data_IF_845925923746
#
_entry.id   IF_845925923746
#
_cell.length_a   1.000
_cell.length_b   1.000
_cell.length_c   1.000
_cell.angle_alpha   90.00
_cell.angle_beta   90.00
_cell.angle_gamma   90.00
#
_symmetry.space_group_name_H-M   'P 1'
#
loop_
_entity.id
_entity.type
_entity.pdbx_description
1 polymer ?
#
# COMPACT_ATOMS: atom_id res chain seq x y z
N UNK A 1 -4.64 -9.72 2.15
CA UNK A 1 -6.40 -9.36 2.15
C UNK A 1 -6.79 -9.60 3.51
N UNK A 2 -6.80 -10.50 4.60
CA UNK A 2 -7.16 -10.69 5.75
C UNK A 2 -6.81 -9.33 6.58
N UNK A 3 -5.60 -8.81 6.49
CA UNK A 3 -5.27 -7.64 7.10
C UNK A 3 -6.00 -6.04 6.86
N UNK A 4 -6.39 -5.98 5.26
CA UNK A 4 -7.48 -5.39 5.07
C UNK A 4 -8.58 -5.38 4.95
N UNK A 5 -9.51 -6.54 5.41
CA UNK A 5 -10.46 -6.71 5.78
C UNK A 5 -10.85 -6.65 7.15
N UNK A 6 -9.85 -6.49 7.93
CA UNK A 6 -10.22 -6.35 9.08
C UNK A 6 -9.61 -5.03 9.47
N UNK A 7 -9.39 -3.91 8.85
CA UNK A 7 -9.20 -2.37 9.08
C UNK A 7 -10.57 -2.10 9.14
N UNK A 8 -11.33 -0.96 9.90
CA UNK A 8 -12.30 -0.43 10.14
C UNK A 8 -12.44 0.97 9.16
N UNK A 9 -12.01 1.19 7.76
CA UNK A 9 -11.63 2.71 7.24
C UNK A 9 -12.27 3.60 7.43
N UNK A 10 -14.08 3.49 7.26
CA UNK A 10 -14.73 4.54 7.94
C UNK A 10 -14.64 5.08 9.40
N UNK A 11 -14.85 4.27 9.92
CA UNK A 11 -13.90 4.59 11.45
C UNK A 11 -12.53 5.26 11.61
N UNK A 12 -11.74 4.93 10.54
CA UNK A 12 -10.35 5.70 10.40
C UNK A 12 -10.68 7.23 10.03
N UNK A 13 -11.53 7.24 9.12
CA UNK A 13 -11.76 8.17 8.29
C UNK A 13 -12.52 9.12 9.21
N UNK A 14 -13.59 9.11 9.70
CA UNK A 14 -14.03 9.91 10.50
C UNK A 14 -12.83 10.33 11.98
N UNK A 15 -12.15 9.23 12.00
CA UNK A 15 -11.31 9.80 13.36
C UNK A 15 -10.19 9.98 13.20
N UNK A 16 -9.51 10.13 11.88
CA UNK A 16 -7.85 10.54 11.56
C UNK A 16 -8.44 11.12 10.50
N UNK A 17 -9.59 11.87 9.84
CA UNK A 17 -9.31 12.16 8.78
C UNK A 17 -10.96 13.16 8.53
N UNK A 18 -11.61 13.09 9.64
CA UNK A 18 -12.40 14.03 9.70
C UNK A 18 -13.47 13.65 8.61
N UNK A 19 -13.98 12.35 8.40
CA UNK A 19 -14.51 12.11 7.13
C UNK A 19 -14.47 12.52 5.77
N UNK A 20 -13.45 13.65 5.55
CA UNK A 20 -12.98 14.33 4.51
C UNK A 20 -12.07 13.58 3.65
N UNK A 21 -11.72 11.99 3.81
CA UNK A 21 -10.89 11.22 2.93
C UNK A 21 -11.97 10.30 2.36
N UNK A 22 -11.29 9.51 1.31
CA UNK A 22 -11.79 8.34 0.99
C UNK A 22 -11.33 7.51 1.39
N UNK A 23 -12.31 6.17 1.86
CA UNK A 23 -11.73 4.80 2.11
C UNK A 23 -11.77 4.03 0.86
N UNK A 24 -10.03 3.81 0.70
CA UNK A 24 -9.82 3.39 -0.90
C UNK A 24 -8.47 2.26 -0.93
N UNK A 25 -8.04 1.92 -1.52
CA UNK A 25 -6.97 0.95 -1.75
C UNK A 25 -5.97 1.98 -2.37
N UNK A 26 -4.69 1.80 -3.20
CA UNK A 26 -4.20 2.62 -3.94
C UNK A 26 -4.24 2.74 -5.17
N UNK A 27 -5.25 2.69 -6.04
CA UNK A 27 -6.02 2.72 -6.99
C UNK A 27 -5.74 3.93 -7.64
N UNK A 28 -5.30 4.23 -9.14
CA UNK A 28 -5.24 5.50 -9.56
C UNK A 28 -6.60 6.43 -9.42
N UNK A 29 -6.41 7.69 -9.47
CA UNK A 29 -7.66 8.90 -8.97
C UNK A 29 -8.70 8.49 -9.29
N UNK A 30 -9.70 9.01 -9.29
CA UNK A 30 -11.28 9.37 -10.12
C UNK A 30 -11.00 9.76 -11.72
N UNK A 31 -10.02 11.00 -11.59
CA UNK A 31 -9.45 11.58 -13.06
C UNK A 31 -8.75 10.75 -14.25
N UNK A 32 -8.25 9.78 -13.51
CA UNK A 32 -6.80 8.89 -14.29
C UNK A 32 -7.80 8.33 -15.36
N UNK A 33 -7.31 8.44 -16.14
CA UNK A 33 -7.83 7.29 -17.88
C UNK A 33 -7.41 5.65 -17.24
N UNK A 34 -6.29 5.77 -15.67
CA UNK A 34 -6.34 4.13 -15.62
C UNK A 34 -7.19 4.24 -14.37
N UNK A 35 -8.07 5.12 -14.14
CA UNK A 35 -8.91 4.76 -12.91
C UNK A 35 -9.17 3.38 -12.95
N UNK A 36 -9.67 2.53 -12.26
CA UNK A 36 -10.70 1.37 -11.70
C UNK A 36 -11.35 1.17 -10.24
N UNK A 37 -12.64 1.23 -10.61
CA UNK A 37 -13.59 1.36 -9.29
C UNK A 37 -13.74 0.09 -8.28
N UNK A 38 -12.90 -1.28 -9.51
CA UNK A 38 -13.41 -2.22 -8.60
C UNK A 38 -11.90 -2.16 -7.43
N UNK A 39 -10.39 -1.85 -8.03
CA UNK A 39 -9.52 -1.49 -8.00
C UNK A 39 -9.29 -0.89 -6.07
N UNK A 40 -9.82 0.31 -6.55
CA UNK A 40 -10.37 1.47 -5.21
C UNK A 40 -10.98 0.92 -4.03
N UNK A 41 -11.95 -0.72 -4.76
CA UNK A 41 -12.66 -0.77 -3.64
C UNK A 41 -12.34 -2.59 -3.08
N UNK A 42 -11.37 -3.32 -3.47
CA UNK A 42 -10.99 -4.08 -3.44
C UNK A 42 -10.73 -4.28 -2.02
N UNK A 43 -11.40 -5.39 -1.62
CA UNK A 43 -10.96 -5.99 0.03
C UNK A 43 -10.97 -4.54 0.88
N UNK A 44 -11.83 -3.52 0.58
CA UNK A 44 -12.23 -2.71 1.42
C UNK A 44 -13.27 -2.60 2.52
N UNK A 45 -13.99 -3.70 2.41
CA UNK A 45 -15.16 -4.07 3.29
C UNK A 45 -14.36 -4.46 4.55
N UNK A 46 -14.51 -3.34 5.73
CA UNK A 46 -14.48 -4.14 7.20
C UNK A 46 -15.35 -5.54 7.70
N UNK A 47 -14.80 -6.49 7.28
CA UNK A 47 -15.21 -7.59 8.25
C UNK A 47 -13.93 -8.45 8.85
N UNK A 48 -14.06 -8.44 9.79
CA UNK A 48 -13.15 -9.15 11.09
C UNK A 48 -13.05 -10.69 11.37
N UNK A 49 -14.65 -10.77 10.88
CA UNK A 49 -15.12 -12.23 10.70
C UNK A 49 -14.42 -13.36 9.61
N UNK A 50 -14.41 -12.14 8.56
CA UNK A 50 -14.02 -12.52 7.45
C UNK A 50 -12.55 -13.08 7.10
N UNK A 51 -11.82 -12.00 7.87
CA UNK A 51 -10.16 -11.62 8.12
C UNK A 51 -9.72 -12.65 8.52
N UNK A 52 -10.66 -13.33 9.81
CA UNK A 52 -10.43 -14.16 11.01
C UNK A 52 -10.11 -15.79 10.41
N UNK A 53 -11.48 -15.69 8.92
CA UNK A 53 -11.35 -16.67 8.65
C UNK A 53 -10.32 -17.22 7.54
N UNK A 54 -9.88 -16.13 6.77
CA UNK A 54 -8.14 -16.05 6.09
C UNK A 54 -7.08 -15.86 7.00
N UNK A 55 -7.16 -15.77 7.96
CA UNK A 55 -6.16 -16.12 8.79
C UNK A 55 -5.93 -17.64 9.16
N UNK A 56 -6.74 -17.96 9.43
CA UNK A 56 -7.17 -19.29 10.14
C UNK A 56 -6.77 -20.06 8.76
N UNK A 57 -7.54 -20.02 7.28
CA UNK A 57 -7.03 -20.83 6.14
C UNK A 57 -5.36 -20.65 6.09
N UNK A 58 -5.12 -19.63 6.18
CA UNK A 58 -3.22 -20.00 6.00
C UNK A 58 -2.71 -20.30 7.52
N UNK A 59 -3.12 -20.73 8.19
CA UNK A 59 -2.83 -21.87 9.71
C UNK A 59 -2.48 -20.93 10.50
N UNK A 60 -2.84 -20.09 10.93
CA UNK A 60 -2.32 -19.13 12.19
C UNK A 60 -3.96 -18.90 12.60
N UNK A 61 -4.47 -20.62 12.82
CA UNK A 61 -5.41 -20.39 14.13
C UNK A 61 -5.37 -20.75 15.49
N UNK A 62 -4.10 -21.22 16.12
CA UNK A 62 -4.13 -21.30 17.41
C UNK A 62 -4.12 -19.95 18.01
N UNK A 63 -4.03 -19.63 19.48
CA UNK A 63 -3.91 -17.88 19.75
C UNK A 63 -3.61 -18.68 21.67
N UNK A 64 -2.68 -17.47 21.45
CA UNK A 64 -2.39 -17.26 23.51
C UNK A 64 -3.66 -16.69 24.11
N UNK A 65 -3.20 -17.10 25.34
CA UNK A 65 -3.94 -16.59 26.11
C UNK A 65 -4.62 -14.96 26.38
N UNK A 66 -4.21 -14.17 25.32
CA UNK A 66 -4.70 -12.78 25.57
C UNK A 66 -5.24 -12.67 23.84
N UNK A 67 -5.44 -14.05 23.30
CA UNK A 67 -5.64 -13.51 21.81
C UNK A 67 -5.39 -13.30 20.49
N UNK A 68 -3.65 -13.18 20.94
CA UNK A 68 -2.99 -13.24 19.73
C UNK A 68 -2.47 -14.60 19.22
N UNK A 69 -2.61 -14.66 17.79
CA UNK A 69 -2.61 -16.11 17.43
C UNK A 69 -1.25 -16.43 17.22
N UNK A 70 -0.81 -17.41 16.83
CA UNK A 70 0.77 -17.90 16.93
C UNK A 70 1.49 -18.09 15.71
N UNK A 71 2.67 -18.20 15.36
CA UNK A 71 3.31 -19.04 14.19
C UNK A 71 3.53 -20.22 14.41
N UNK A 72 4.24 -20.65 13.17
CA UNK A 72 4.39 -22.64 13.32
C UNK A 72 5.34 -22.60 14.11
N UNK A 73 6.14 -21.45 14.90
CA UNK A 73 7.04 -21.87 15.80
C UNK A 73 6.55 -21.73 17.50
N UNK A 74 5.04 -21.35 17.21
CA UNK A 74 4.72 -21.11 18.70
C UNK A 74 4.91 -19.95 18.90
N UNK A 75 5.41 -18.86 18.84
CA UNK A 75 5.71 -17.50 19.11
C UNK A 75 3.99 -16.99 18.63
N UNK A 76 3.94 -15.60 19.43
CA UNK A 76 3.15 -14.61 18.95
C UNK A 76 3.69 -14.17 17.54
N UNK A 77 2.85 -13.93 16.59
CA UNK A 77 2.46 -13.28 15.68
C UNK A 77 2.42 -11.86 16.37
N UNK A 78 3.40 -11.15 16.34
CA UNK A 78 4.00 -9.90 16.29
C UNK A 78 4.50 -9.68 15.25
N UNK A 79 3.91 -7.87 14.69
CA UNK A 79 4.67 -6.87 13.50
C UNK A 79 4.36 -5.79 14.20
N UNK A 80 5.25 -4.96 13.30
CA UNK A 80 5.56 -3.55 13.41
C UNK A 80 5.06 -2.94 12.30
N UNK A 81 4.34 -1.68 12.38
CA UNK A 81 4.74 -0.47 10.97
C UNK A 81 5.52 0.09 11.71
N UNK A 82 6.91 0.49 10.85
CA UNK A 82 6.95 1.97 10.16
C UNK A 82 6.58 3.23 9.78
N UNK A 83 6.47 4.10 10.25
CA UNK A 83 6.30 5.46 9.58
C UNK A 83 7.55 6.52 10.27
N UNK A 84 7.41 7.40 9.69
CA UNK A 84 8.03 8.99 9.81
C UNK A 84 6.95 9.65 10.34
N UNK A 85 5.38 9.77 10.29
CA UNK A 85 4.38 10.46 10.36
C UNK A 85 4.54 11.30 12.00
N UNK A 86 4.95 12.58 12.45
CA UNK A 86 4.26 12.74 13.85
C UNK A 86 2.87 12.29 14.41
N UNK A 87 2.29 12.07 13.42
CA UNK A 87 0.20 12.05 13.57
C UNK A 87 0.18 10.68 13.51
N UNK A 88 0.49 9.98 14.21
CA UNK A 88 0.10 8.37 13.95
C UNK A 88 -1.44 8.02 14.38
N UNK A 89 -2.20 8.63 14.47
CA UNK A 89 -3.74 8.57 14.43
C UNK A 89 -4.47 7.54 13.85
N UNK A 90 -4.22 7.33 12.58
CA UNK A 90 -4.94 6.68 11.82
C UNK A 90 -4.18 5.22 11.83
N UNK A 91 -2.70 4.99 11.99
CA UNK A 91 -1.83 3.92 12.29
C UNK A 91 -2.23 3.16 13.77
N UNK A 92 -2.62 4.11 14.36
CA UNK A 92 -3.09 3.20 15.85
C UNK A 92 -4.63 2.69 16.18
N UNK A 93 -5.04 3.37 15.09
CA UNK A 93 -6.57 2.23 14.66
C UNK A 93 -6.36 1.32 14.18
N UNK A 94 -5.60 1.28 12.62
CA UNK A 94 -5.56 -0.05 12.07
C UNK A 94 -4.19 -1.12 12.78
N UNK A 95 -3.38 -0.43 13.92
CA UNK A 95 -2.59 -1.35 14.85
C UNK A 95 -3.76 -2.17 15.78
N UNK A 96 -4.58 -1.81 16.12
CA UNK A 96 -6.15 -1.60 17.04
C UNK A 96 -6.64 -3.05 16.59
N UNK A 97 -7.61 -2.03 14.81
CA UNK A 97 -7.96 -3.42 14.64
C UNK A 97 -7.11 -4.95 13.94
N UNK A 98 -6.04 -4.46 13.57
CA UNK A 98 -5.16 -5.99 13.60
C UNK A 98 -4.61 -6.49 14.71
N UNK A 99 -4.98 -5.89 15.69
CA UNK A 99 -4.31 -6.59 17.08
C UNK A 99 -5.60 -7.54 17.49
N UNK A 100 -7.02 -6.57 17.83
CA UNK A 100 -8.73 -7.71 17.25
C UNK A 100 -8.47 -8.70 16.47
N UNK A 101 -7.99 -8.77 15.59
CA UNK A 101 -7.70 -9.88 14.62
C UNK A 101 -6.68 -11.09 15.28
N UNK A 102 -6.11 -10.72 16.52
CA UNK A 102 -5.16 -11.48 16.74
C UNK A 102 -3.33 -11.14 15.71
N UNK A 103 -3.20 -10.29 15.47
CA UNK A 103 -2.56 -9.63 15.11
C UNK A 103 -1.50 -8.57 15.56
N UNK A 104 -0.37 -8.99 16.66
CA UNK A 104 -0.04 -7.46 17.77
C UNK A 104 0.79 -6.81 16.72
N UNK A 105 0.34 -5.75 16.99
CA UNK A 105 1.11 -4.44 16.18
C UNK A 105 1.41 -3.33 17.06
N UNK A 106 2.47 -3.21 16.23
CA UNK A 106 3.31 -1.71 17.07
C UNK A 106 3.73 -0.57 16.12
N UNK A 107 3.42 0.26 16.58
CA UNK A 107 3.92 1.60 15.62
C UNK A 107 5.46 1.47 15.98
N UNK A 108 5.96 1.92 15.05
CA UNK A 108 7.38 2.44 15.00
C UNK A 108 7.68 3.92 14.45
N UNK A 109 8.26 4.60 14.87
CA UNK A 109 8.34 6.15 14.65
C UNK A 109 9.65 6.15 14.59
N UNK A 110 9.88 6.64 13.02
CA UNK A 110 11.64 6.77 12.45
C UNK A 110 11.85 7.80 12.03
N UNK A 111 13.36 8.50 12.09
CA UNK A 111 13.58 9.56 11.72
C UNK A 111 13.75 9.18 10.14
N UNK A 112 13.32 10.40 9.05
CA UNK A 112 13.19 9.47 7.64
C UNK A 112 14.44 9.14 6.90
N UNK A 113 15.84 9.33 7.32
CA UNK A 113 16.98 8.90 6.42
C UNK A 113 16.73 7.14 7.18
N UNK A 114 16.41 7.03 8.55
CA UNK A 114 16.55 5.53 8.97
C UNK A 114 15.43 5.06 8.25
N UNK A 115 14.27 5.37 8.25
CA UNK A 115 13.40 4.80 7.41
C UNK A 115 13.43 4.31 6.60
N UNK A 116 14.00 5.02 5.30
CA UNK A 116 14.48 4.73 3.78
C UNK A 116 15.66 3.65 3.77
N UNK A 117 16.51 3.92 4.71
CA UNK A 117 17.36 2.76 5.00
C UNK A 117 17.34 1.53 5.44
N UNK A 118 16.43 1.19 6.38
CA UNK A 118 15.75 -0.35 6.24
C UNK A 118 14.57 -0.85 5.42
N UNK A 119 13.52 0.36 4.92
CA UNK A 119 13.38 -0.05 3.61
C UNK A 119 14.52 -1.09 2.56
N UNK A 120 15.31 -0.01 2.59
CA UNK A 120 16.36 -0.81 0.95
C UNK A 120 16.74 -1.95 2.07
N UNK A 121 17.23 -1.92 3.30
CA UNK A 121 17.68 -2.83 3.74
C UNK A 121 16.44 -4.47 3.93
N UNK A 122 15.69 -4.67 3.48
CA UNK A 122 14.17 -5.17 4.23
C UNK A 122 14.41 -5.29 5.55
N UNK A 123 14.63 -4.37 6.24
CA UNK A 123 14.68 -4.63 7.68
C UNK A 123 13.70 -4.40 8.48
N UNK A 124 12.18 -4.46 8.03
CA UNK A 124 11.43 -4.08 8.68
C UNK A 124 9.85 -5.26 8.39
N UNK A 125 8.65 -4.68 9.16
CA UNK A 125 7.76 -6.07 8.67
C UNK A 125 6.64 -4.94 7.69
N UNK A 126 6.35 -4.05 7.95
CA UNK A 126 5.29 -3.59 7.48
C UNK A 126 5.79 -1.60 7.38
N UNK A 127 5.70 -1.08 6.57
CA UNK A 127 5.70 0.73 6.57
C UNK A 127 4.77 0.89 5.85
N UNK A 128 4.56 2.64 6.07
CA UNK A 128 3.31 3.67 5.93
C UNK A 128 4.39 4.48 5.20
N UNK A 129 3.86 5.04 3.40
CA UNK A 129 3.78 6.15 2.73
C UNK A 129 2.90 6.71 2.51
N UNK A 130 2.68 8.49 2.47
CA UNK A 130 1.53 8.95 1.59
C UNK A 130 1.71 8.78 0.09
N UNK A 131 0.34 9.52 -0.23
CA UNK A 131 0.76 9.89 -2.16
C UNK A 131 1.03 8.59 -3.38
N UNK A 132 -0.16 8.01 -3.08
CA UNK A 132 0.01 6.58 -3.84
C UNK A 132 -1.95 7.23 -4.93
N UNK A 133 -1.15 8.61 -5.45
CA UNK A 133 -2.70 9.62 -6.08
C UNK A 133 -2.18 9.87 -7.83
N UNK A 134 -1.52 8.60 -7.68
CA UNK A 134 -0.59 9.40 -9.16
C UNK A 134 -1.76 8.99 -10.63
N UNK A 135 -1.87 10.34 -11.39
CA UNK A 135 -2.34 10.18 -12.56
C UNK A 135 -1.93 8.97 -13.77
N UNK A 136 -0.61 9.03 -13.74
CA UNK A 136 -0.07 8.01 -15.32
C UNK A 136 0.61 7.16 -14.44
N UNK A 137 0.54 6.10 -13.86
CA UNK A 137 1.12 5.29 -12.77
C UNK A 137 2.07 4.46 -14.16
N UNK A 138 2.13 4.37 -15.56
CA UNK A 138 3.47 4.41 -16.26
C UNK A 138 4.61 5.57 -15.88
N UNK A 139 4.15 6.61 -15.85
CA UNK A 139 5.60 7.68 -15.53
C UNK A 139 6.47 7.03 -13.57
N UNK A 140 4.94 6.89 -12.74
CA UNK A 140 5.78 6.58 -11.48
C UNK A 140 5.28 5.31 -11.16
N UNK A 141 5.52 4.37 -11.18
CA UNK A 141 4.90 3.02 -10.52
C UNK A 141 5.04 2.60 -9.38
N UNK A 142 5.70 3.26 -8.65
CA UNK A 142 6.56 3.43 -6.97
C UNK A 142 5.16 2.18 -6.14
N UNK A 143 4.35 2.12 -6.26
CA UNK A 143 2.92 1.88 -5.25
C UNK A 143 2.35 0.37 -5.92
N UNK A 144 2.61 0.06 -7.69
CA UNK A 144 2.14 -0.93 -8.14
C UNK A 144 3.52 -1.94 -8.32
N UNK A 145 4.74 -1.74 -9.07
CA UNK A 145 5.56 -1.71 -9.56
C UNK A 145 6.83 -1.94 -8.59
N UNK A 146 7.35 -3.40 -8.11
CA UNK A 146 9.19 -2.94 -7.70
C UNK A 146 9.64 -3.12 -9.19
N UNK A 147 10.26 -1.54 -9.47
CA UNK A 147 11.26 -1.61 -10.25
C UNK A 147 12.03 -0.96 -10.33
N UNK A 148 12.39 0.21 -9.18
CA UNK A 148 13.99 0.83 -8.74
C UNK A 148 13.71 1.21 -7.21
N UNK A 149 14.87 1.92 -6.57
CA UNK A 149 15.12 1.97 -5.19
C UNK A 149 13.74 2.84 -4.70
N UNK A 150 13.23 3.75 -5.36
CA UNK A 150 12.00 4.20 -5.37
C UNK A 150 10.60 3.33 -4.84
N UNK A 151 10.65 2.21 -4.97
CA UNK A 151 9.52 1.64 -5.18
C UNK A 151 8.97 1.65 -3.47
N UNK A 152 8.05 1.26 -3.41
CA UNK A 152 7.44 1.60 -1.57
C UNK A 152 7.37 0.17 -1.38
N UNK A 153 7.88 -0.42 -2.18
CA UNK A 153 7.21 -2.33 -1.94
C UNK A 153 8.95 -3.07 -2.62
N UNK A 154 8.60 -4.41 -1.88
CA UNK A 154 9.26 -5.78 -2.25
C UNK A 154 10.99 -5.12 -3.02
N UNK A 155 12.03 -4.68 -2.15
CA UNK A 155 12.95 -3.76 -2.85
C UNK A 155 13.77 -4.90 -2.97
N UNK A 156 13.71 -6.13 -2.79
CA UNK A 156 15.15 -7.28 -2.82
C UNK A 156 14.84 -7.64 -4.50
N UNK A 157 13.29 -7.50 -4.95
CA UNK A 157 13.36 -7.50 -6.20
C UNK A 157 12.88 -6.53 -6.95
N UNK A 158 12.83 -5.06 -6.32
CA UNK A 158 13.02 -4.30 -7.68
C UNK A 158 14.58 -3.59 -7.51
N UNK A 159 15.31 -4.37 -6.91
CA UNK A 159 16.81 -4.73 -6.76
C UNK A 159 17.33 -5.38 -8.27
N UNK A 160 16.42 -6.65 -8.05
CA UNK A 160 16.85 -7.76 -9.46
C UNK A 160 15.99 -7.04 -10.60
N UNK A 161 15.09 -6.52 -10.79
CA UNK A 161 14.61 -6.00 -11.88
C UNK A 161 15.38 -4.65 -12.30
N UNK A 162 16.16 -3.77 -11.72
CA UNK A 162 17.18 -2.94 -12.39
C UNK A 162 17.95 -3.39 -12.59
N UNK A 163 18.99 -4.13 -11.81
CA UNK A 163 19.92 -5.05 -12.21
C UNK A 163 20.31 -5.73 -13.34
N UNK A 164 18.98 -5.89 -13.63
CA UNK A 164 18.88 -6.81 -15.01
C UNK A 164 19.38 -8.70 -14.44
N UNK A 165 19.31 -9.25 -13.15
CA UNK A 165 19.26 -10.19 -12.54
C UNK A 165 20.37 -10.00 -11.58
N UNK A 166 21.67 -9.27 -12.06
CA UNK A 166 22.62 -9.84 -11.11
C UNK A 166 22.64 -9.19 -9.79
N UNK A 167 21.70 -8.68 -9.29
CA UNK A 167 21.63 -8.48 -7.46
C UNK A 167 20.10 -8.77 -7.40
N UNK A 168 19.73 -8.48 -5.84
CA UNK A 168 18.85 -8.72 -5.61
C UNK A 168 18.26 -10.37 -5.29
N UNK A 169 17.24 -10.46 -5.44
CA UNK A 169 16.16 -12.13 -5.96
C UNK A 169 15.14 -12.03 -6.68
N UNK A 170 15.36 -12.67 -7.06
CA UNK A 170 14.43 -13.00 -8.65
C UNK A 170 12.39 -13.44 -8.22
N UNK A 171 11.37 -12.61 -8.66
CA UNK A 171 10.66 -12.57 -7.83
C UNK A 171 9.90 -13.75 -9.21
N UNK A 172 8.37 -14.16 -8.45
CA UNK A 172 7.63 -15.36 -8.96
C UNK A 172 6.25 -14.92 -9.35
N UNK A 173 5.94 -15.86 -9.83
CA UNK A 173 4.08 -15.83 -10.60
C UNK A 173 4.14 -14.22 -10.81
N UNK A 174 2.93 -14.11 -9.84
CA UNK A 174 1.89 -12.95 -10.77
C UNK A 174 2.99 -11.70 -10.66
N UNK A 175 3.60 -11.43 -9.55
CA UNK A 175 5.11 -10.28 -8.84
C UNK A 175 5.74 -10.24 -10.30
N UNK A 176 6.39 -11.43 -10.65
CA UNK A 176 7.11 -11.59 -11.82
C UNK A 176 6.51 -10.73 -13.20
N UNK A 177 5.24 -11.46 -13.22
CA UNK A 177 4.73 -10.72 -14.25
C UNK A 177 4.34 -9.50 -14.61
N UNK A 178 4.02 -8.85 -13.22
CA UNK A 178 3.68 -7.72 -12.71
C UNK A 178 4.71 -6.36 -13.90
N UNK A 179 6.33 -7.40 -13.02
CA UNK A 179 8.00 -5.85 -13.52
C UNK A 179 7.40 -6.59 -15.26
N UNK A 180 7.62 -7.56 -15.57
CA UNK A 180 7.35 -8.21 -17.34
C UNK A 180 6.16 -6.98 -18.15
N UNK A 181 5.60 -6.91 -17.58
CA UNK A 181 4.69 -5.94 -18.25
C UNK A 181 4.52 -4.45 -18.41
N UNK A 182 5.07 -3.89 -17.20
CA UNK A 182 5.62 -2.68 -16.75
C UNK A 182 6.75 -2.38 -17.98
N UNK A 183 7.98 -3.36 -18.17
CA UNK A 183 9.09 -3.24 -18.95
C UNK A 183 8.10 -3.31 -20.28
N UNK A 184 7.00 -3.87 -20.45
CA UNK A 184 6.69 -3.89 -21.89
C UNK A 184 5.95 -2.77 -22.23
N UNK A 185 5.55 -2.30 -21.54
CA UNK A 185 4.68 -0.95 -21.10
C UNK A 185 5.97 0.37 -21.56
N UNK A 186 7.04 0.55 -20.99
CA UNK A 186 7.99 1.45 -20.90
C UNK A 186 8.21 1.50 -22.40
N UNK A 187 8.75 0.33 -23.35
CA UNK A 187 8.99 0.39 -24.47
C UNK A 187 7.78 0.58 -25.67
N UNK A 188 6.99 0.42 -25.19
CA UNK A 188 6.04 0.55 -26.05
C UNK A 188 5.45 2.21 -26.36
N UNK A 189 5.56 2.34 -27.50
CA UNK A 189 5.49 3.55 -28.23
C UNK A 189 4.01 4.20 -28.57
N UNK A 190 2.99 2.78 -28.61
CA UNK A 190 1.30 3.22 -29.10
C UNK A 190 0.66 3.23 -27.57
N UNK A 191 -0.09 4.54 -27.25
CA UNK A 191 -0.66 4.54 -25.97
C UNK A 191 -1.41 3.67 -25.85
N UNK A 192 -2.09 2.83 -26.89
CA UNK A 192 -2.98 2.31 -26.48
C UNK A 192 -2.53 0.84 -25.84
N UNK A 193 -1.69 0.61 -26.20
CA UNK A 193 -0.81 -0.46 -26.06
C UNK A 193 -0.33 -0.70 -24.53
N UNK A 194 -0.16 0.51 -24.56
CA UNK A 194 0.65 1.20 -22.90
C UNK A 194 -0.53 1.09 -22.07
N UNK A 195 -1.27 1.52 -22.20
CA UNK A 195 -2.31 1.51 -21.55
C UNK A 195 -2.95 0.16 -21.24
N UNK A 196 -2.99 -0.82 -21.88
CA UNK A 196 -3.56 -2.27 -22.09
C UNK A 196 -2.54 -3.08 -20.99
N UNK A 197 -1.39 -3.03 -21.56
CA UNK A 197 -0.43 -3.48 -20.40
C UNK A 197 -0.26 -2.83 -18.97
N UNK A 198 -0.87 -1.05 -18.73
CA UNK A 198 -1.10 -0.77 -17.33
C UNK A 198 -2.35 -1.65 -16.93
N UNK A 199 -3.20 -1.22 -17.85
CA UNK A 199 -4.06 -2.12 -17.26
C UNK A 199 -4.09 -3.63 -16.75
N UNK A 200 -3.29 -4.55 -16.77
CA UNK A 200 -2.88 -5.85 -16.95
C UNK A 200 -2.61 -5.62 -15.59
N UNK A 201 -1.37 -4.48 -15.54
CA UNK A 201 -0.54 -4.46 -14.02
C UNK A 201 -1.64 -4.13 -12.71
N UNK A 202 -2.71 -3.38 -13.13
CA UNK A 202 -3.67 -2.63 -11.94
C UNK A 202 -4.92 -4.34 -11.67
N UNK A 203 -5.38 -4.84 -12.65
CA UNK A 203 -5.93 -5.89 -12.30
C UNK A 203 -5.02 -6.88 -11.78
N UNK A 204 -3.72 -7.30 -11.65
CA UNK A 204 -2.54 -8.30 -10.68
C UNK A 204 -2.58 -7.23 -9.15
N UNK A 205 -2.41 -6.24 -9.25
CA UNK A 205 -2.31 -5.73 -8.12
C UNK A 205 -3.72 -5.13 -7.23
N UNK A 206 -5.06 -5.36 -7.90
CA UNK A 206 -6.61 -5.33 -7.53
C UNK A 206 -6.36 -6.99 -6.96
N UNK A 207 -5.83 -7.79 -7.70
CA UNK A 207 -5.90 -9.28 -7.20
C UNK A 207 -5.23 -9.88 -5.94
N UNK A 208 -3.97 -9.30 -5.91
CA UNK A 208 -3.21 -9.85 -5.05
C UNK A 208 -2.76 -8.65 -3.73
N UNK A 209 -3.53 -7.68 -3.90
CA UNK A 209 -3.43 -6.63 -2.74
C UNK A 209 -1.88 -6.47 -2.27
N UNK A 210 -0.59 -6.38 -3.09
CA UNK A 210 0.71 -6.12 -2.03
C UNK A 210 0.87 -4.96 -1.34
N UNK A 211 0.36 -3.30 -1.82
CA UNK A 211 0.26 -2.55 -1.08
C UNK A 211 -1.39 -2.47 -0.54
N UNK A 212 -1.63 -2.22 1.25
CA UNK A 212 -2.85 -1.75 1.33
C UNK A 212 -3.19 -0.38 1.91
N UNK A 213 -4.52 0.13 1.21
CA UNK A 213 -4.42 1.36 1.49
C UNK A 213 -6.01 1.87 2.41
N UNK A 214 -5.54 2.86 2.61
CA UNK A 214 -6.55 3.07 3.92
C UNK A 214 -7.06 3.89 3.79
N UNK A 215 -7.11 5.63 4.02
CA UNK A 215 -7.81 6.05 3.05
C UNK A 215 -6.85 7.28 2.30
N UNK A 216 -7.89 8.04 1.18
CA UNK A 216 -6.54 8.65 0.33
C UNK A 216 -7.69 10.14 -0.09
N UNK A 217 -7.39 10.48 -1.09
CA UNK A 217 -7.82 11.94 -1.57
C UNK A 217 -8.17 13.02 -0.31
N UNK A 218 -8.00 13.01 0.33
CA UNK A 218 -8.05 13.78 1.31
C UNK A 218 -7.18 15.44 1.25
N UNK A 219 -8.13 16.69 1.10
CA UNK A 219 -8.05 17.65 0.22
C UNK A 219 -6.79 18.16 0.91
N UNK A 220 -5.68 19.05 0.26
CA UNK A 220 -5.03 19.96 0.40
C UNK A 220 -5.08 21.52 0.70
N UNK A 221 -4.95 21.97 1.53
CA UNK A 221 -5.41 23.11 1.69
C UNK A 221 -3.79 24.40 1.52
N UNK A 222 -4.03 25.22 0.42
CA UNK A 222 -2.58 26.21 0.34
C UNK A 222 -3.19 27.52 0.71
N UNK A 223 -2.12 28.23 1.46
CA UNK A 223 -2.34 29.06 1.83
C UNK A 223 -1.61 30.01 0.86
N UNK A 224 -2.03 30.96 0.06
CA UNK A 224 -1.29 31.69 -1.06
C UNK A 224 -1.33 33.50 -0.85
N UNK A 225 -0.35 33.77 -0.91
CA UNK A 225 -0.45 35.72 -0.62
C UNK A 225 -1.43 36.61 -1.53
N UNK A 226 -2.40 37.24 -1.49
CA UNK A 226 -2.66 37.75 -2.26
C UNK A 226 -2.32 38.86 -3.62
N UNK A 227 -1.02 38.75 -3.29
CA UNK A 227 0.07 39.45 -4.17
C UNK A 227 0.67 38.29 -5.61
N UNK A 228 0.08 37.07 -5.28
CA UNK A 228 0.27 35.85 -5.95
C UNK A 228 -0.94 35.72 -7.20
N UNK A 229 -0.10 36.14 -8.26
CA UNK A 229 -1.14 36.04 -9.65
C UNK A 229 -1.40 34.46 -10.83
N UNK A 230 -2.17 34.31 -11.47
CA UNK A 230 -2.31 33.17 -11.79
C UNK A 230 -2.44 31.68 -11.30
N UNK A 231 -2.64 32.19 -9.88
CA UNK A 231 -3.18 30.78 -8.70
C UNK A 231 -4.46 30.36 -9.10
N UNK A 232 -4.51 28.82 -9.04
CA UNK A 232 -6.21 28.36 -9.37
C UNK A 232 -6.74 28.39 -8.02
N UNK A 233 -8.27 28.26 -8.21
CA UNK A 233 -9.13 28.01 -7.08
C UNK A 233 -8.83 26.53 -6.70
N UNK A 234 -8.86 25.86 -7.49
CA UNK A 234 -8.29 24.26 -7.19
C UNK A 234 -7.41 23.92 -7.85
N UNK A 235 -6.29 23.25 -7.36
CA UNK A 235 -5.32 22.93 -7.82
C UNK A 235 -5.49 20.80 -8.09
N UNK A 236 -5.16 20.33 -8.84
CA UNK A 236 -5.24 19.28 -9.78
C UNK A 236 -4.01 18.17 -9.32
#
# INVERSE_FOLDING_TARGET
IALSHAMNRDAINEIAYFGIGTPRQVAPPPMSEYYSESFEKAHTRYDPEYANKLLDEVGLEERNAQGIRLRPDGEPLSVYIETTALNNRALELVAADWTAVGVKTEIKEKARQLFWENQKAMNHDFATWGGADEFIPTLDPRWLVPWNDSSIQAQNYARWFRTGGRQGEEPKGDLLRVMELYRKAEITQEEEGQKRLMKEVLDLNEKNLWVIGIVGQTPSIFLVKDTFVNVPDVAL
#
